data_IF_377591036812
#
_entry.id   IF_377591036812
#
_cell.length_a   1.000
_cell.length_b   1.000
_cell.length_c   1.000
_cell.angle_alpha   90.00
_cell.angle_beta   90.00
_cell.angle_gamma   90.00
#
_symmetry.space_group_name_H-M   'P 1'
#
loop_
_entity.id
_entity.type
_entity.pdbx_description
1 polymer ?
#
# COMPACT_ATOMS: atom_id res chain seq x y z
N UNK A 1 -10.29 -9.34 8.78
CA UNK A 1 -10.21 -8.92 10.35
C UNK A 1 -11.22 -10.01 11.17
N UNK A 2 -12.40 -10.54 11.00
CA UNK A 2 -12.72 -11.96 11.88
C UNK A 2 -11.81 -13.12 12.07
N UNK A 3 -10.90 -13.12 11.12
CA UNK A 3 -10.08 -14.62 11.26
C UNK A 3 -8.44 -14.64 12.05
N UNK A 4 -8.20 -12.85 12.73
CA UNK A 4 -7.48 -12.40 13.16
C UNK A 4 -8.43 -12.37 14.35
N UNK A 5 -9.38 -11.80 14.69
CA UNK A 5 -10.15 -11.61 16.10
C UNK A 5 -10.38 -13.06 16.63
N UNK A 6 -10.56 -14.05 15.63
CA UNK A 6 -10.87 -15.51 16.06
C UNK A 6 -9.50 -16.59 16.48
N UNK A 7 -7.84 -15.75 16.03
CA UNK A 7 -6.62 -16.16 16.71
C UNK A 7 -6.15 -17.07 15.27
N UNK A 8 -6.96 -17.19 14.47
CA UNK A 8 -6.78 -18.13 13.27
C UNK A 8 -5.36 -17.02 12.39
N UNK A 9 -4.73 -15.57 12.38
CA UNK A 9 -4.05 -14.78 12.25
C UNK A 9 -3.20 -14.62 13.01
N UNK A 10 -1.59 -14.58 13.15
CA UNK A 10 -0.84 -14.49 14.10
C UNK A 10 -0.33 -13.60 13.90
N UNK A 11 -0.26 -12.96 12.78
CA UNK A 11 0.40 -11.13 12.23
C UNK A 11 -0.39 -10.61 11.47
N UNK A 12 -0.33 -9.37 11.79
CA UNK A 12 -0.99 -8.43 10.63
C UNK A 12 0.07 -7.03 10.72
N UNK A 13 -0.23 -6.82 9.45
CA UNK A 13 0.59 -6.30 8.80
C UNK A 13 -0.50 -4.75 8.24
N UNK A 14 -0.38 -3.55 8.76
CA UNK A 14 -1.12 -2.41 8.09
C UNK A 14 -0.52 -1.67 7.27
N UNK A 15 -0.82 -1.45 6.25
CA UNK A 15 -0.21 -0.46 5.29
C UNK A 15 -0.87 0.76 5.08
N UNK A 16 -0.71 1.91 6.33
CA UNK A 16 -1.78 3.28 6.61
C UNK A 16 -2.40 2.74 7.98
N UNK A 17 -1.87 3.50 8.97
CA UNK A 17 -3.24 2.71 9.82
C UNK A 17 -4.81 3.65 9.87
N UNK A 18 -4.97 4.52 9.52
CA UNK A 18 -5.94 5.07 9.48
C UNK A 18 -7.35 4.99 10.65
N UNK A 19 -8.61 5.55 10.73
CA UNK A 19 -9.76 5.20 11.70
C UNK A 19 -9.69 3.63 11.41
N UNK A 20 -10.03 3.20 12.58
CA UNK A 20 -10.22 1.81 12.83
C UNK A 20 -11.40 0.85 11.65
N UNK A 21 -12.58 1.81 11.60
CA UNK A 21 -13.74 1.58 10.93
C UNK A 21 -13.43 1.55 9.09
N UNK A 22 -12.53 2.03 9.03
CA UNK A 22 -11.58 1.56 7.56
C UNK A 22 -11.26 -0.10 7.46
N UNK A 23 -11.16 -0.81 9.04
CA UNK A 23 -10.85 -2.45 8.56
C UNK A 23 -12.10 -3.16 9.00
N UNK A 24 -13.33 -2.20 9.06
CA UNK A 24 -14.77 -2.98 9.38
C UNK A 24 -14.99 -2.65 10.74
N UNK A 25 -15.86 -3.64 11.27
CA UNK A 25 -16.44 -3.14 12.42
C UNK A 25 -15.27 -2.65 13.73
N UNK A 26 -15.50 -1.68 14.62
CA UNK A 26 -14.70 -1.04 15.41
C UNK A 26 -14.40 -2.48 16.02
N UNK A 27 -14.96 -2.94 16.80
CA UNK A 27 -15.47 -4.21 18.06
C UNK A 27 -14.63 -5.60 17.38
N UNK A 28 -14.49 -5.72 16.08
CA UNK A 28 -13.88 -7.17 15.37
C UNK A 28 -12.44 -6.90 15.33
N UNK A 29 -12.23 -5.11 15.00
CA UNK A 29 -10.87 -4.67 14.41
C UNK A 29 -9.90 -4.43 15.96
N UNK A 30 -10.65 -4.34 16.81
CA UNK A 30 -10.02 -4.10 18.23
C UNK A 30 -9.72 -5.87 18.87
N UNK A 31 -10.37 -6.58 18.76
CA UNK A 31 -10.34 -7.75 19.22
C UNK A 31 -9.05 -8.47 17.84
N UNK A 32 -9.01 -8.77 17.16
CA UNK A 32 -8.29 -8.59 16.06
C UNK A 32 -6.82 -8.10 16.62
N UNK A 33 -6.62 -7.04 17.04
CA UNK A 33 -5.45 -5.98 17.16
C UNK A 33 -5.00 -6.74 19.08
N UNK A 34 -6.00 -7.41 20.23
CA UNK A 34 -5.71 -8.04 20.87
C UNK A 34 -5.11 -9.48 20.65
N UNK A 35 -5.53 -10.14 19.76
CA UNK A 35 -5.69 -11.39 19.69
C UNK A 35 -4.39 -11.93 18.68
N UNK A 36 -3.45 -10.77 17.98
CA UNK A 36 -2.89 -11.46 17.19
C UNK A 36 -1.37 -11.15 17.75
N UNK A 37 -0.14 -12.14 17.70
CA UNK A 37 0.97 -12.39 17.93
C UNK A 37 2.14 -11.55 18.07
N UNK A 38 1.76 -10.93 16.56
CA UNK A 38 2.61 -9.49 15.79
C UNK A 38 1.79 -8.40 14.92
N UNK A 39 1.87 -7.45 15.43
CA UNK A 39 1.20 -6.17 14.52
C UNK A 39 1.97 -5.15 14.32
N UNK A 40 2.62 -4.82 12.74
CA UNK A 40 3.34 -4.37 12.83
C UNK A 40 2.49 -2.98 11.77
N UNK A 41 2.80 -1.86 11.56
CA UNK A 41 2.51 -0.49 11.31
C UNK A 41 3.41 0.37 10.19
N UNK A 42 3.08 0.47 8.77
CA UNK A 42 3.59 0.92 8.26
C UNK A 42 2.90 2.44 7.77
N UNK A 43 3.59 3.35 8.32
CA UNK A 43 2.35 4.75 8.46
C UNK A 43 3.58 6.20 8.48
N UNK A 44 2.87 6.78 8.39
CA UNK A 44 3.75 8.48 8.34
C UNK A 44 3.05 9.23 9.33
N UNK A 45 2.02 9.25 9.90
CA UNK A 45 1.71 9.83 11.30
C UNK A 45 1.02 8.94 12.10
N UNK A 46 0.77 9.23 13.43
CA UNK A 46 0.35 8.58 14.32
C UNK A 46 -1.39 8.15 14.34
N UNK A 47 -1.60 7.04 14.49
CA UNK A 47 -3.05 6.68 14.43
C UNK A 47 -3.77 5.96 15.52
N UNK A 48 -4.52 5.51 15.70
CA UNK A 48 -5.23 4.41 16.62
C UNK A 48 -4.14 2.89 16.76
N UNK A 49 -4.19 2.66 15.56
CA UNK A 49 -3.39 1.50 15.34
C UNK A 49 -1.74 1.79 15.62
N UNK A 50 -1.53 2.52 15.48
CA UNK A 50 0.30 2.90 15.94
C UNK A 50 -0.13 2.74 17.51
N UNK A 51 -0.72 2.52 18.21
CA UNK A 51 -0.95 2.82 19.68
C UNK A 51 -0.86 1.90 20.39
N UNK A 52 -0.91 0.49 18.80
CA UNK A 52 -1.54 -0.75 19.27
C UNK A 52 0.09 -2.31 19.04
N UNK A 53 0.22 -1.54 17.63
CA UNK A 53 1.65 -1.73 16.90
C UNK A 53 2.35 -2.20 18.16
N UNK A 54 2.99 -3.30 17.58
CA UNK A 54 4.24 -3.88 18.21
C UNK A 54 5.60 -2.93 17.47
N UNK A 55 5.55 -2.92 15.99
CA UNK A 55 6.27 -2.38 15.54
C UNK A 55 5.94 -0.81 14.06
N UNK A 56 6.00 0.33 14.30
CA UNK A 56 5.92 0.95 13.43
C UNK A 56 6.85 1.19 12.50
N UNK A 57 6.73 1.04 11.13
CA UNK A 57 7.91 1.48 10.65
C UNK A 57 7.58 2.80 9.75
N UNK A 58 8.63 3.70 9.49
CA UNK A 58 7.92 5.13 9.08
C UNK A 58 8.23 4.80 7.57
N UNK A 59 6.84 5.27 6.71
CA UNK A 59 6.25 5.46 5.59
C UNK A 59 7.09 6.64 5.21
N UNK A 60 6.33 7.01 3.95
CA UNK A 60 6.72 8.52 3.17
C UNK A 60 5.41 8.80 2.61
N UNK A 61 5.24 10.43 2.38
CA UNK A 61 4.35 10.69 1.46
C UNK A 61 4.42 10.71 0.21
N UNK A 62 3.02 10.53 -0.38
CA UNK A 62 3.04 10.90 -1.97
C UNK A 62 4.28 11.74 -2.31
N UNK A 63 4.10 12.59 -2.14
CA UNK A 63 5.91 13.60 -2.59
C UNK A 63 6.71 13.41 -2.55
N UNK A 64 7.39 12.14 -1.30
CA UNK A 64 8.85 11.38 -1.27
C UNK A 64 8.70 10.44 -1.60
N UNK A 65 7.99 10.21 -3.21
CA UNK A 65 8.19 8.46 -3.57
C UNK A 65 7.37 8.64 -5.04
N UNK A 66 8.02 8.11 -5.85
CA UNK A 66 7.47 7.62 -7.24
C UNK A 66 6.59 6.07 -7.03
N UNK A 67 5.91 6.04 -7.96
CA UNK A 67 4.95 4.75 -8.01
C UNK A 67 3.42 5.58 -8.60
N UNK A 68 2.21 4.82 -8.77
CA UNK A 68 0.83 5.05 -9.39
C UNK A 68 0.03 5.59 -7.99
N UNK A 69 -0.77 6.01 -8.00
CA UNK A 69 -2.32 6.25 -7.64
C UNK A 69 -3.00 5.61 -8.29
N UNK A 70 -3.57 4.89 -7.50
CA UNK A 70 -5.64 4.77 -8.51
C UNK A 70 -6.80 5.47 -7.78
N UNK A 71 -7.41 6.51 -8.26
CA UNK A 71 -8.36 7.33 -8.05
C UNK A 71 -10.09 6.05 -7.94
N UNK A 72 -10.73 6.95 -7.35
CA UNK A 72 -11.98 6.23 -7.01
C UNK A 72 -13.03 6.13 -8.33
N UNK A 73 -12.36 6.54 -9.85
CA UNK A 73 -13.06 6.40 -10.91
C UNK A 73 -12.07 5.43 -11.65
N UNK A 74 -11.25 4.65 -10.99
CA UNK A 74 -10.19 3.99 -11.71
C UNK A 74 -9.47 4.28 -12.36
N UNK A 75 -9.09 5.65 -12.25
CA UNK A 75 -7.57 6.31 -13.50
C UNK A 75 -6.77 5.89 -12.58
N UNK A 76 -5.61 5.59 -13.11
CA UNK A 76 -4.40 5.25 -12.63
C UNK A 76 -3.30 6.58 -12.74
N UNK A 77 -2.93 7.34 -12.34
CA UNK A 77 -2.17 8.33 -12.71
C UNK A 77 -0.60 7.98 -11.72
N UNK A 78 0.28 8.72 -12.38
CA UNK A 78 1.84 8.07 -12.25
C UNK A 78 2.00 9.44 -10.81
N UNK A 79 2.79 9.24 -10.02
CA UNK A 79 3.43 10.41 -9.14
C UNK A 79 4.85 10.03 -9.00
N UNK A 80 5.37 11.23 -9.24
CA UNK A 80 6.71 11.43 -8.95
C UNK A 80 7.30 11.88 -7.37
N UNK A 81 8.23 11.80 -7.08
CA UNK A 81 9.27 12.22 -5.67
C UNK A 81 9.57 13.70 -6.09
N UNK A 82 9.53 14.61 -5.15
CA UNK A 82 9.38 15.77 -5.57
C UNK A 82 10.19 16.47 -4.26
N UNK A 83 10.02 15.72 -2.80
CA UNK A 83 11.17 15.97 -1.89
C UNK A 83 11.83 14.81 -1.53
N UNK A 84 13.09 15.28 -0.87
CA UNK A 84 14.17 14.23 -0.23
C UNK A 84 13.21 13.54 0.99
N UNK A 85 13.78 11.91 1.31
CA UNK A 85 13.30 11.50 2.24
C UNK A 85 14.24 12.37 3.49
N UNK A 86 13.33 11.97 5.02
CA UNK A 86 13.95 12.81 6.35
C UNK A 86 13.98 11.55 6.94
N UNK A 87 15.07 11.77 8.11
CA UNK A 87 15.84 10.58 8.91
C UNK A 87 15.01 8.72 8.34
N UNK A 88 14.69 8.19 9.11
CA UNK A 88 14.59 6.75 8.57
C UNK A 88 13.24 6.25 8.21
N UNK A 89 12.52 7.52 7.04
CA UNK A 89 11.59 7.18 6.40
C UNK A 89 12.06 6.32 5.37
N UNK A 90 10.83 5.27 4.45
CA UNK A 90 11.24 4.58 3.56
C UNK A 90 9.63 4.30 2.79
N UNK A 91 10.04 4.75 1.66
CA UNK A 91 9.05 3.94 0.80
C UNK A 91 8.36 2.73 0.71
N UNK A 92 6.89 2.68 1.44
CA UNK A 92 6.18 1.46 1.45
C UNK A 92 6.87 0.34 0.57
N UNK A 93 6.07 0.75 -0.69
CA UNK A 93 7.14 -0.53 -1.17
C UNK A 93 8.45 -1.26 -1.21
N UNK A 94 9.52 -0.75 -1.05
CA UNK A 94 11.10 -0.81 -0.56
C UNK A 94 10.80 -1.51 0.78
N UNK A 95 9.79 -1.10 1.70
CA UNK A 95 9.64 -1.72 3.04
C UNK A 95 9.02 -3.25 2.93
N UNK A 96 8.42 -3.19 2.10
CA UNK A 96 7.93 -4.35 1.42
C UNK A 96 8.51 -5.52 0.92
N UNK A 97 9.44 -4.86 0.00
CA UNK A 97 10.76 -5.64 -0.57
C UNK A 97 11.59 -6.08 0.01
N UNK A 98 11.75 -5.29 1.24
CA UNK A 98 12.98 -5.84 1.44
C UNK A 98 12.01 -6.52 2.95
N UNK A 99 11.02 -6.71 3.69
CA UNK A 99 10.39 -7.63 4.21
C UNK A 99 10.65 -8.97 3.59
N UNK A 100 9.52 -9.08 2.15
CA UNK A 100 9.71 -10.03 1.56
C UNK A 100 11.00 -10.82 0.97
N UNK A 101 12.11 -10.05 0.72
CA UNK A 101 13.43 -11.26 0.66
C UNK A 101 13.91 -11.61 1.85
N UNK A 102 13.63 -10.78 3.04
CA UNK A 102 14.04 -11.24 4.51
C UNK A 102 13.32 -12.64 5.01
N UNK A 103 12.06 -12.57 4.46
CA UNK A 103 11.00 -14.18 3.98
C UNK A 103 11.40 -15.14 2.82
N UNK A 104 12.21 -14.91 2.16
CA UNK A 104 12.41 -15.81 1.37
C UNK A 104 11.68 -15.39 -0.08
N UNK A 105 11.10 -15.18 -0.01
CA UNK A 105 9.29 -14.78 -0.53
C UNK A 105 9.35 -14.05 -1.91
N UNK A 106 10.17 -13.40 -1.77
CA UNK A 106 10.90 -12.32 -3.20
C UNK A 106 12.03 -12.52 -3.27
N UNK A 107 12.47 -12.64 -5.09
CA UNK A 107 13.45 -12.30 -5.26
C UNK A 107 14.59 -11.18 -4.32
N UNK A 108 15.78 -11.30 -4.14
CA UNK A 108 16.65 -10.48 -4.18
C UNK A 108 17.29 -9.59 -4.95
N UNK A 109 16.24 -7.95 -5.50
CA UNK A 109 16.63 -7.24 -6.79
C UNK A 109 16.82 -5.79 -6.17
N UNK A 110 17.07 -5.14 -6.57
CA UNK A 110 17.04 -3.73 -6.45
C UNK A 110 14.80 -3.28 -6.91
N UNK A 111 14.57 -2.98 -5.61
CA UNK A 111 13.34 -2.87 -5.77
C UNK A 111 13.17 -1.19 -6.84
N UNK A 112 11.99 -1.15 -8.06
CA UNK A 112 11.92 -0.23 -8.83
C UNK A 112 10.25 -0.47 -8.98
N UNK A 113 9.97 0.86 -9.25
CA UNK A 113 8.44 1.38 -9.12
C UNK A 113 7.76 0.65 -10.61
N UNK A 114 8.53 1.33 -11.39
CA UNK A 114 8.25 0.46 -12.86
C UNK A 114 8.46 -0.45 -13.20
N UNK A 115 9.32 -1.39 -12.43
CA UNK A 115 9.06 -2.80 -12.66
C UNK A 115 7.48 -3.25 -11.89
N UNK A 116 7.51 -2.97 -10.18
CA UNK A 116 6.61 -3.60 -9.90
C UNK A 116 5.11 -2.94 -10.39
N UNK A 117 5.29 -1.70 -11.14
CA UNK A 117 3.69 -1.96 -11.86
C UNK A 117 3.76 -2.58 -12.69
N UNK A 118 4.62 -2.93 -14.19
CA UNK A 118 4.96 -3.76 -14.63
C UNK A 118 4.83 -5.33 -14.27
N UNK A 119 4.84 -5.50 -13.40
CA UNK A 119 4.57 -7.36 -12.58
C UNK A 119 2.80 -6.77 -12.07
N UNK A 120 2.23 -6.00 -11.44
CA UNK A 120 0.88 -5.36 -11.21
C UNK A 120 0.05 -5.80 -12.53
N UNK A 121 0.74 -4.77 -14.05
CA UNK A 121 0.04 -5.44 -14.80
C UNK A 121 0.05 -6.45 -15.70
N UNK A 122 0.76 -7.01 -15.52
CA UNK A 122 0.81 -8.78 -15.69
C UNK A 122 0.41 -9.87 -14.95
N UNK A 123 0.05 -9.54 -13.48
CA UNK A 123 -0.77 -10.36 -12.98
C UNK A 123 -2.21 -10.25 -12.58
N UNK A 124 -2.68 -8.79 -12.53
CA UNK A 124 -3.75 -8.45 -12.69
C UNK A 124 -4.77 -7.63 -13.80
N UNK A 125 -5.67 -8.53 -14.33
CA UNK A 125 -6.94 -8.32 -15.82
C UNK A 125 -6.89 -6.33 -15.56
N UNK A 126 -7.41 -6.41 -14.29
CA UNK A 126 -7.63 -4.71 -14.60
C UNK A 126 -6.19 -3.47 -15.32
N UNK A 127 -5.39 -3.93 -14.86
CA UNK A 127 -4.06 -2.90 -15.31
C UNK A 127 -3.49 -3.60 -16.65
N UNK A 128 -3.86 -4.53 -17.18
CA UNK A 128 -3.59 -4.86 -18.77
C UNK A 128 -3.22 -3.98 -19.77
N UNK A 129 -2.33 -4.16 -19.97
CA UNK A 129 -1.86 -3.37 -20.97
C UNK A 129 -1.16 -1.86 -20.44
N UNK A 130 -1.37 -1.33 -19.08
CA UNK A 130 -0.61 -0.47 -18.51
C UNK A 130 0.90 -0.27 -18.39
N UNK A 131 1.30 0.67 -18.47
CA UNK A 131 2.66 0.65 -18.64
C UNK A 131 3.18 2.42 -18.40
N UNK A 132 4.17 2.61 -17.32
CA UNK A 132 4.45 4.02 -17.02
C UNK A 132 3.78 5.24 -18.60
N UNK A 133 4.65 4.22 -19.45
CA UNK A 133 4.86 5.21 -20.67
C UNK A 133 3.34 5.22 -21.16
N UNK A 134 2.44 4.03 -21.06
CA UNK A 134 0.89 4.62 -21.61
C UNK A 134 0.29 5.32 -20.62
N UNK A 135 0.22 5.49 -19.18
CA UNK A 135 -0.16 6.33 -18.41
C UNK A 135 -0.19 8.08 -18.76
N UNK A 136 0.82 8.38 -19.55
CA UNK A 136 1.29 9.70 -20.18
C UNK A 136 1.19 10.68 -18.63
N UNK A 137 0.95 11.78 -18.77
CA UNK A 137 0.60 12.96 -17.89
C UNK A 137 -0.34 13.20 -17.03
N UNK A 138 -1.42 12.35 -18.07
CA UNK A 138 -2.94 12.76 -17.21
C UNK A 138 -3.66 11.19 -16.75
N UNK A 139 -2.99 9.73 -16.84
CA UNK A 139 -3.08 8.81 -16.73
C UNK A 139 -3.72 7.95 -17.46
N UNK A 140 -4.12 6.47 -17.00
CA UNK A 140 -5.17 5.62 -18.29
C UNK A 140 -6.09 4.95 -17.10
N UNK A 141 -7.69 4.97 -17.71
CA UNK A 141 -8.24 3.92 -16.61
C UNK A 141 -7.65 2.66 -16.50
N UNK A 142 -8.40 1.71 -15.69
CA UNK A 142 -8.06 0.49 -15.43
C UNK A 142 -9.20 -0.04 -16.59
N UNK A 143 -9.41 -1.30 -16.90
CA UNK A 143 -10.25 -2.20 -17.67
C UNK A 143 -11.70 -2.23 -16.74
N UNK A 144 -12.71 -1.91 -17.03
CA UNK A 144 -13.52 -1.91 -16.65
C UNK A 144 -14.51 -0.47 -15.46
N UNK A 145 -13.61 0.26 -15.84
CA UNK A 145 -13.03 1.59 -14.99
C UNK A 145 -14.85 1.95 -15.83
N UNK A 146 -15.56 3.04 -15.60
CA UNK A 146 -16.64 4.06 -15.73
C UNK A 146 -16.28 4.81 -16.73
N UNK A 147 -16.27 5.23 -17.81
CA UNK A 147 -15.13 6.37 -18.50
C UNK A 147 -15.84 7.99 -18.03
N UNK A 148 -16.77 7.80 -17.35
CA UNK A 148 -18.16 9.19 -17.27
C UNK A 148 -17.58 9.90 -16.07
N UNK A 149 -16.86 10.80 -15.78
CA UNK A 149 -17.03 11.65 -15.45
C UNK A 149 -15.71 12.69 -15.81
N UNK A 150 -16.83 13.90 -16.91
CA UNK A 150 -16.17 14.73 -17.59
C UNK A 150 -15.15 15.80 -16.21
N UNK A 151 -14.22 15.76 -16.44
CA UNK A 151 -13.38 17.11 -15.75
C UNK A 151 -13.79 18.21 -16.33
N UNK A 152 -14.75 19.29 -15.55
CA UNK A 152 -15.83 20.12 -15.59
C UNK A 152 -14.00 21.08 -14.68
#
# INVERSE_FOLDING_TARGET
MPSAAEGTIKALVFLRGGPLDLFGEPAIVQRALENVELCVLVDLVESPVSQRADWVLPGVSFAEKDGTFTNSQGRVQRIRKVLTLRGDTREEWRILQELGNHLGVLPARDPDPERIFSRLAQAVPAFSGLSYTTLGELGAPIAGATADVAVG
#
